data_IF_376692065673
#
_entry.id   IF_376692065673
#
_cell.length_a   1.000
_cell.length_b   1.000
_cell.length_c   1.000
_cell.angle_alpha   90.00
_cell.angle_beta   90.00
_cell.angle_gamma   90.00
#
_symmetry.space_group_name_H-M   'P 1'
#
loop_
_entity.id
_entity.type
_entity.pdbx_description
1 polymer ?
#
# COMPACT_ATOMS: atom_id res chain seq x y z
N UNK A 1 -23.95 1.25 8.49
CA UNK A 1 -22.51 0.40 8.29
C UNK A 1 -21.72 1.56 9.26
N UNK A 2 -20.88 1.64 10.07
CA UNK A 2 -20.34 2.36 11.13
C UNK A 2 -19.18 2.98 10.34
N UNK A 3 -18.79 3.97 10.01
CA UNK A 3 -17.75 4.88 9.29
C UNK A 3 -16.52 4.04 9.57
N UNK A 4 -15.50 3.55 8.62
CA UNK A 4 -14.54 2.97 8.92
C UNK A 4 -13.31 3.85 9.37
N UNK A 5 -13.77 5.31 8.86
CA UNK A 5 -12.17 6.05 8.33
C UNK A 5 -11.72 6.52 10.25
N UNK A 6 -12.94 6.98 10.83
CA UNK A 6 -12.44 7.28 12.37
C UNK A 6 -12.07 6.31 12.88
N UNK A 7 -11.87 5.05 12.76
CA UNK A 7 -12.01 3.69 13.55
C UNK A 7 -10.67 3.79 13.06
N UNK A 8 -9.97 3.60 11.45
CA UNK A 8 -8.91 3.46 10.79
C UNK A 8 -7.68 4.69 11.51
N UNK A 9 -7.92 6.00 11.46
CA UNK A 9 -7.67 6.91 12.11
C UNK A 9 -6.83 6.53 13.98
N UNK A 10 -8.03 6.00 14.41
CA UNK A 10 -7.77 5.62 15.95
C UNK A 10 -6.75 4.45 16.00
N UNK A 11 -6.97 3.36 14.96
CA UNK A 11 -5.85 2.40 15.31
C UNK A 11 -4.35 2.56 14.64
N UNK A 12 -4.42 3.36 13.69
CA UNK A 12 -3.04 3.81 13.04
C UNK A 12 -2.71 4.92 14.71
N UNK A 13 -3.47 5.61 14.89
CA UNK A 13 -2.75 6.69 16.01
C UNK A 13 -2.17 5.89 17.05
N UNK A 14 -3.10 4.83 17.52
CA UNK A 14 -3.02 3.94 18.83
C UNK A 14 -0.93 3.10 18.57
N UNK A 15 -0.84 3.18 17.25
CA UNK A 15 0.18 2.26 17.28
C UNK A 15 1.68 3.62 16.61
N UNK A 16 1.86 4.66 16.63
CA UNK A 16 2.51 5.51 16.02
C UNK A 16 2.47 6.33 18.16
N UNK A 17 4.26 6.38 17.73
CA UNK A 17 4.49 7.76 18.54
C UNK A 17 4.46 9.01 18.11
N UNK A 18 4.97 9.72 18.88
CA UNK A 18 5.29 11.36 18.58
C UNK A 18 6.13 11.38 17.35
N UNK A 19 5.56 11.85 15.84
CA UNK A 19 6.99 12.55 15.03
C UNK A 19 6.94 10.93 14.10
N UNK A 20 6.00 9.69 14.51
CA UNK A 20 5.79 8.69 13.34
C UNK A 20 5.93 8.72 12.04
N UNK A 21 6.12 8.42 11.14
CA UNK A 21 5.18 8.14 9.70
C UNK A 21 4.52 7.22 9.70
N UNK A 22 3.42 6.67 9.07
CA UNK A 22 2.88 4.90 8.80
C UNK A 22 3.51 5.42 7.47
N UNK A 23 3.44 4.08 7.44
CA UNK A 23 3.74 3.88 5.64
C UNK A 23 2.54 2.35 5.28
N UNK A 24 1.53 2.67 4.53
CA UNK A 24 0.89 2.24 4.04
C UNK A 24 1.01 1.26 2.51
N UNK A 25 1.28 0.03 2.69
CA UNK A 25 1.51 -1.00 1.44
C UNK A 25 0.35 -1.58 0.92
N UNK A 26 0.72 -1.00 -0.51
CA UNK A 26 -0.39 -2.02 -1.46
C UNK A 26 0.16 -2.10 -2.89
N UNK A 27 -1.12 -2.92 -3.45
CA UNK A 27 0.06 -3.51 -4.69
C UNK A 27 -0.67 -2.81 -5.86
N UNK A 28 -0.35 -2.26 -6.93
CA UNK A 28 -0.88 -1.28 -7.40
C UNK A 28 -1.77 0.06 -6.62
N UNK A 29 -0.93 0.95 -5.44
CA UNK A 29 -1.79 1.29 -4.35
C UNK A 29 -2.39 2.41 -5.47
N UNK A 30 -1.32 2.63 -6.29
CA UNK A 30 -1.71 4.37 -7.24
C UNK A 30 -3.13 4.68 -7.53
N UNK A 31 -3.21 3.30 -8.50
CA UNK A 31 -4.53 3.61 -9.33
C UNK A 31 -5.44 2.50 -8.50
N UNK A 32 -5.24 2.04 -6.77
CA UNK A 32 -6.79 1.27 -6.97
C UNK A 32 -6.68 1.76 -5.28
N UNK A 33 -5.95 1.13 -4.58
CA UNK A 33 -5.84 1.27 -2.89
C UNK A 33 -6.35 2.74 -2.48
N UNK A 34 -5.33 3.46 -2.74
CA UNK A 34 -5.04 5.27 -2.68
C UNK A 34 -6.35 5.98 -2.98
N UNK A 35 -6.80 5.87 -4.34
CA UNK A 35 -7.88 6.80 -4.89
C UNK A 35 -9.45 6.24 -3.85
N UNK A 36 -9.06 4.92 -3.77
CA UNK A 36 -10.94 3.84 -2.93
C UNK A 36 -10.31 4.68 -1.40
N UNK A 37 -9.38 4.63 -0.70
CA UNK A 37 -9.24 5.19 0.66
C UNK A 37 -9.61 7.05 0.52
N UNK A 38 -8.86 7.22 -0.44
CA UNK A 38 -9.12 9.02 -0.33
C UNK A 38 -10.59 9.30 -0.57
N UNK A 39 -11.34 8.60 -1.50
CA UNK A 39 -12.67 8.10 -1.40
C UNK A 39 -13.74 8.43 -0.31
N UNK A 40 -13.27 7.51 0.46
CA UNK A 40 -13.89 7.02 1.86
C UNK A 40 -13.35 8.46 2.99
N UNK A 41 -12.28 8.96 3.18
CA UNK A 41 -12.06 10.32 3.84
C UNK A 41 -12.73 11.14 3.20
N UNK A 42 -13.01 11.38 1.90
CA UNK A 42 -13.52 12.54 1.48
C UNK A 42 -15.35 12.49 2.04
N UNK A 43 -15.87 11.14 1.77
CA UNK A 43 -17.62 10.56 2.24
C UNK A 43 -17.30 11.23 3.92
N UNK A 44 -16.50 10.96 4.64
CA UNK A 44 -16.05 10.90 6.19
C UNK A 44 -15.91 12.51 6.62
N UNK A 45 -15.34 13.48 5.38
CA UNK A 45 -15.42 14.79 5.94
C UNK A 45 -14.14 14.93 6.08
N UNK A 46 -12.95 13.53 6.16
CA UNK A 46 -11.96 13.60 6.77
C UNK A 46 -10.49 14.19 6.12
N UNK A 47 -9.64 14.69 6.30
CA UNK A 47 -8.17 14.55 5.56
C UNK A 47 -7.15 13.21 6.39
N UNK A 48 -7.00 12.90 5.26
CA UNK A 48 -5.59 11.76 5.27
C UNK A 48 -4.62 12.45 5.81
N UNK A 49 -4.31 12.28 7.19
CA UNK A 49 -3.43 12.56 7.96
C UNK A 49 -1.76 12.67 7.45
N UNK A 50 -1.14 13.51 7.22
CA UNK A 50 -0.20 14.36 6.75
C UNK A 50 1.28 13.41 6.73
N UNK A 51 1.23 12.86 8.29
CA UNK A 51 2.39 11.73 8.37
C UNK A 51 1.84 10.53 7.84
N UNK A 52 0.74 9.80 7.26
CA UNK A 52 0.69 9.22 6.79
C UNK A 52 1.50 8.84 4.88
N UNK A 53 1.83 7.90 4.71
CA UNK A 53 2.87 8.01 3.52
C UNK A 53 2.24 6.05 2.74
N UNK A 54 2.48 6.36 1.61
CA UNK A 54 1.90 5.05 0.63
C UNK A 54 3.00 4.46 0.37
N UNK A 55 3.14 3.08 -0.03
CA UNK A 55 4.32 2.46 -1.01
C UNK A 55 2.81 1.57 -2.05
N UNK A 56 3.37 2.08 -3.25
CA UNK A 56 3.24 1.17 -4.62
C UNK A 56 4.18 -0.31 -4.68
N UNK A 57 3.67 -1.37 -4.05
CA UNK A 57 4.92 -2.72 -4.79
C UNK A 57 4.66 -3.02 -6.16
N UNK A 58 3.81 -2.50 -7.08
CA UNK A 58 4.16 -3.02 -8.61
C UNK A 58 5.24 -2.77 -8.91
N UNK A 59 5.26 -1.34 -9.03
CA UNK A 59 6.59 -0.85 -9.79
C UNK A 59 8.02 -1.71 -9.02
N UNK A 60 8.21 -1.67 -7.82
CA UNK A 60 9.22 -2.38 -7.31
C UNK A 60 9.57 -3.85 -7.63
N UNK A 61 8.28 -4.43 -7.95
CA UNK A 61 8.44 -5.92 -8.67
C UNK A 61 8.40 -5.69 -9.74
N UNK A 62 8.27 -4.73 -10.80
CA UNK A 62 8.68 -4.63 -12.31
C UNK A 62 9.91 -4.25 -12.37
N UNK A 63 10.50 -3.54 -11.04
CA UNK A 63 12.03 -3.54 -11.11
C UNK A 63 13.26 -4.25 -10.89
N UNK A 64 12.62 -5.64 -9.46
CA UNK A 64 13.00 -6.45 -9.52
C UNK A 64 13.06 -7.75 -10.68
N UNK A 65 11.97 -7.55 -11.64
CA UNK A 65 11.78 -8.62 -12.58
C UNK A 65 12.52 -8.43 -13.83
N UNK A 66 12.67 -7.25 -13.43
CA UNK A 66 13.85 -6.28 -14.79
C UNK A 66 15.34 -6.36 -14.76
N UNK A 67 15.54 -6.49 -13.59
CA UNK A 67 17.07 -7.14 -12.72
C UNK A 67 17.33 -8.36 -13.04
N UNK A 68 16.36 -9.30 -12.76
CA UNK A 68 16.82 -10.78 -12.93
C UNK A 68 16.53 -11.42 -14.19
N UNK A 69 16.50 -10.39 -14.89
CA UNK A 69 16.76 -10.74 -16.41
C UNK A 69 15.43 -11.37 -16.96
N UNK A 70 13.69 -11.53 -16.31
CA UNK A 70 12.60 -11.82 -16.44
C UNK A 70 12.16 -10.16 -17.16
N UNK A 71 11.74 -11.12 -18.61
CA UNK A 71 11.13 -10.13 -19.37
C UNK A 71 9.29 -10.41 -19.13
N UNK A 72 9.47 -11.05 -18.25
CA UNK A 72 7.93 -11.68 -18.00
C UNK A 72 7.07 -10.66 -17.06
N UNK A 73 6.35 -10.18 -17.98
CA UNK A 73 5.23 -9.06 -17.52
C UNK A 73 4.39 -9.14 -16.45
N UNK A 74 4.59 -10.76 -15.97
CA UNK A 74 3.99 -10.80 -13.99
C UNK A 74 4.06 -10.50 -13.12
N UNK A 75 3.77 -9.33 -13.23
CA UNK A 75 4.04 -8.41 -11.95
C UNK A 75 2.89 -8.47 -11.00
N UNK A 76 1.85 -9.47 -11.39
CA UNK A 76 0.61 -9.32 -10.43
C UNK A 76 0.73 -10.03 -9.08
N UNK A 77 -0.05 -9.81 -8.28
CA UNK A 77 0.05 -9.87 -6.83
C UNK A 77 0.23 -11.78 -6.29
N UNK A 78 -0.52 -12.47 -7.54
CA UNK A 78 -0.70 -14.06 -7.66
C UNK A 78 0.17 -14.26 -8.55
N UNK A 79 1.11 -13.99 -9.47
CA UNK A 79 2.23 -14.39 -10.14
C UNK A 79 3.75 -14.21 -9.21
N UNK A 80 3.90 -13.34 -8.47
CA UNK A 80 4.73 -13.14 -7.59
C UNK A 80 4.77 -13.78 -6.62
N UNK A 81 3.62 -13.94 -5.96
CA UNK A 81 3.31 -15.38 -4.86
C UNK A 81 3.87 -16.54 -5.27
N UNK A 82 3.65 -17.00 -6.93
CA UNK A 82 4.35 -18.04 -7.28
C UNK A 82 5.77 -18.19 -7.86
N UNK A 83 6.08 -16.86 -7.79
CA UNK A 83 7.42 -16.68 -8.13
C UNK A 83 8.21 -17.07 -7.33
N UNK A 84 7.75 -16.59 -5.58
CA UNK A 84 8.67 -16.35 -4.61
C UNK A 84 8.51 -18.14 -3.93
N UNK A 85 7.28 -19.11 -4.64
CA UNK A 85 7.19 -20.12 -3.86
C UNK A 85 6.11 -19.83 -2.54
N UNK A 86 5.68 -18.67 -2.45
CA UNK A 86 5.06 -18.53 -1.20
C UNK A 86 3.47 -19.33 -0.98
N UNK A 87 2.81 -19.60 0.13
CA UNK A 87 2.27 -20.76 0.03
C UNK A 87 0.70 -19.84 0.11
N UNK A 88 -0.32 -20.46 -0.21
CA UNK A 88 -1.46 -19.56 -0.21
C UNK A 88 -2.13 -19.81 1.13
N UNK A 89 -2.55 -18.91 2.42
CA UNK A 89 -3.15 -18.89 3.25
C UNK A 89 -5.12 -18.39 2.47
N UNK A 90 -5.96 -19.20 3.10
CA UNK A 90 -7.11 -19.18 3.05
C UNK A 90 -7.60 -18.98 1.15
N UNK A 91 -8.69 -18.44 0.69
CA UNK A 91 -9.11 -18.13 -0.59
C UNK A 91 -8.58 -17.01 -0.64
N UNK A 92 -8.16 -17.18 -2.22
CA UNK A 92 -7.65 -15.89 -3.00
C UNK A 92 -8.58 -14.73 -3.15
N UNK A 93 -8.41 -13.58 -3.15
CA UNK A 93 -8.95 -12.17 -3.33
C UNK A 93 -9.72 -11.90 -2.18
N UNK A 94 -9.76 -12.84 -1.04
CA UNK A 94 -9.74 -11.88 0.76
C UNK A 94 -9.11 -11.28 1.14
N UNK A 95 -9.40 -9.76 0.90
CA UNK A 95 -8.75 -8.93 1.33
C UNK A 95 -7.36 -9.65 2.58
N UNK A 96 -7.21 -9.89 3.18
CA UNK A 96 -6.55 -10.47 4.46
C UNK A 96 -5.51 -11.57 3.61
N UNK A 97 -6.24 -12.73 2.78
CA UNK A 97 -5.38 -13.44 1.84
C UNK A 97 -4.25 -12.86 0.99
N UNK A 98 -4.85 -11.54 0.90
CA UNK A 98 -3.64 -10.51 -0.14
C UNK A 98 -3.33 -9.88 0.40
N UNK A 99 -3.39 -9.31 1.55
CA UNK A 99 -2.44 -8.84 2.77
C UNK A 99 -1.18 -9.68 3.24
N UNK A 100 -1.37 -10.31 3.52
CA UNK A 100 -0.37 -11.76 4.09
C UNK A 100 0.37 -12.40 2.94
N UNK A 101 -0.33 -12.38 1.56
CA UNK A 101 0.58 -12.68 0.69
C UNK A 101 1.54 -11.34 -0.24
N UNK A 102 1.07 -10.23 0.20
CA UNK A 102 1.55 -8.80 0.16
C UNK A 102 2.95 -8.60 1.04
N UNK A 103 2.76 -8.90 2.48
CA UNK A 103 3.43 -8.58 3.57
C UNK A 103 4.70 -9.99 2.96
N UNK A 104 4.48 -11.23 2.79
CA UNK A 104 5.73 -11.70 2.37
C UNK A 104 6.41 -11.14 1.07
N UNK A 105 5.85 -11.03 0.27
CA UNK A 105 5.90 -10.67 -1.04
C UNK A 105 6.78 -8.90 -1.24
N UNK A 106 6.51 -8.26 0.05
CA UNK A 106 7.30 -7.13 0.46
C UNK A 106 8.70 -7.21 0.82
N UNK A 107 8.75 -8.41 1.67
CA UNK A 107 10.07 -8.78 2.21
C UNK A 107 10.97 -9.44 1.36
N UNK A 108 10.17 -10.26 0.42
CA UNK A 108 11.52 -10.28 -0.70
C UNK A 108 11.62 -9.84 -1.72
N UNK A 109 11.15 -8.67 -1.84
CA UNK A 109 11.56 -7.87 -3.14
C UNK A 109 12.51 -6.70 -2.13
N UNK A 110 11.91 -6.50 -0.78
CA UNK A 110 12.97 -5.42 -0.07
C UNK A 110 14.20 -6.39 -0.28
N UNK A 111 14.49 -7.60 0.25
CA UNK A 111 15.60 -8.21 0.46
C UNK A 111 16.33 -8.38 -1.16
N UNK A 112 15.55 -8.81 -1.91
CA UNK A 112 16.55 -8.99 -3.43
C UNK A 112 16.96 -7.43 -3.91
N UNK A 113 16.18 -6.26 -3.54
CA UNK A 113 16.77 -4.94 -4.14
C UNK A 113 17.38 -4.26 -3.23
N UNK A 114 17.95 -4.82 -2.07
CA UNK A 114 18.66 -4.98 -0.96
C UNK A 114 18.36 -3.65 -0.40
N UNK A 115 16.82 -3.24 0.00
CA UNK A 115 16.21 -1.48 0.32
C UNK A 115 16.42 -1.35 1.45
N UNK A 116 16.56 -0.14 2.19
CA UNK A 116 16.64 0.22 3.37
C UNK A 116 15.19 0.63 3.90
N UNK A 117 14.65 0.95 5.21
CA UNK A 117 13.80 1.31 6.25
C UNK A 117 14.02 3.19 4.77
N UNK A 118 15.31 3.63 4.53
CA UNK A 118 15.43 5.07 4.64
C UNK A 118 14.69 5.00 2.57
N UNK A 119 14.63 3.58 2.06
CA UNK A 119 14.76 3.80 0.44
C UNK A 119 13.11 3.56 0.66
N UNK A 120 12.61 2.83 1.32
CA UNK A 120 11.32 2.79 1.25
C UNK A 120 10.07 3.92 1.75
N UNK A 121 10.68 4.87 2.52
CA UNK A 121 10.36 5.71 2.79
C UNK A 121 10.62 7.00 1.68
N UNK A 122 11.78 6.91 1.00
CA UNK A 122 11.61 7.75 0.04
C UNK A 122 10.89 7.33 -1.31
N UNK A 123 10.81 5.66 -1.35
CA UNK A 123 9.96 5.42 -2.57
C UNK A 123 8.08 6.12 -2.01
N UNK A 124 8.17 6.05 -1.25
CA UNK A 124 6.59 6.06 -0.82
C UNK A 124 5.61 7.56 -1.00
N UNK A 125 5.26 8.04 -0.98
CA UNK A 125 4.32 9.19 -1.70
C UNK A 125 3.13 9.12 -0.64
N UNK A 126 2.97 10.63 -1.01
CA UNK A 126 1.89 11.16 0.06
C UNK A 126 0.34 11.18 -1.08
N UNK A 127 -0.71 11.19 -0.07
CA UNK A 127 -1.63 10.86 -0.97
C UNK A 127 -2.25 12.41 -0.88
N UNK A 128 -1.85 12.97 -2.87
CA UNK A 128 -2.58 14.55 -2.55
C UNK A 128 -3.67 14.61 -3.13
N UNK A 129 -4.81 14.63 -1.95
CA UNK A 129 -6.25 14.94 -2.36
C UNK A 129 -6.86 16.31 -1.21
N UNK A 130 -6.58 17.29 -2.05
CA UNK A 130 -7.17 18.54 -1.10
C UNK A 130 -8.74 18.40 -1.44
N UNK A 131 -9.34 18.33 -0.43
CA UNK A 131 -10.51 18.58 -0.36
C UNK A 131 -11.03 20.04 -1.04
N UNK A 132 -11.60 20.07 -2.44
CA UNK A 132 -12.03 21.13 -3.11
C UNK A 132 -13.15 21.23 -2.21
N UNK A 133 -13.48 22.26 -1.56
CA UNK A 133 -14.73 22.85 -1.09
C UNK A 133 -15.64 23.42 -2.07
N UNK A 134 -16.42 22.40 -2.62
CA UNK A 134 -17.40 22.58 -3.56
C UNK A 134 -18.05 23.83 -2.62
N UNK A 135 -17.49 25.36 -3.50
CA UNK A 135 -18.80 26.34 -3.04
C UNK A 135 -20.40 26.00 -3.48
N UNK A 136 -21.16 26.06 -2.32
CA UNK A 136 -22.95 25.43 -3.06
C UNK A 136 -23.01 27.01 -3.47
N UNK A 137 -23.22 27.18 -4.78
CA UNK A 137 -24.20 28.14 -5.23
C UNK A 137 -25.47 27.53 -4.84
#
# INVERSE_FOLDING_TARGET
MEDLIPILIKYVNSRLGPGEIAIFVAHNARRFDVPFLAKEFSRCSMNIPDNWRFLDTLPLARELMKQNGSVSSKTSLHALREYFGIPLEGSAHRAMSDVNSLASILERITSELNFTLSDLLKTSFRANFHHSKKNKK
#
